data_IF_719260671483
#
_entry.id   IF_719260671483
#
_cell.length_a   1.000
_cell.length_b   1.000
_cell.length_c   1.000
_cell.angle_alpha   90.00
_cell.angle_beta   90.00
_cell.angle_gamma   90.00
#
_symmetry.space_group_name_H-M   'P 1'
#
loop_
_entity.id
_entity.type
_entity.pdbx_description
1 polymer ?
#
# COMPACT_ATOMS: atom_id res chain seq x y z
N UNK A 1 -18.67 -24.88 -6.85
CA UNK A 1 -16.85 -25.30 -7.26
C UNK A 1 -17.22 -25.95 -8.76
N UNK A 2 -18.54 -26.49 -9.25
CA UNK A 2 -19.00 -27.08 -10.59
C UNK A 2 -18.46 -26.48 -11.73
N UNK A 3 -18.48 -25.13 -11.39
CA UNK A 3 -18.26 -24.21 -12.77
C UNK A 3 -16.68 -24.11 -12.95
N UNK A 4 -15.82 -24.29 -12.06
CA UNK A 4 -14.31 -24.92 -12.36
C UNK A 4 -14.35 -25.92 -12.92
N UNK A 5 -14.92 -27.18 -12.64
CA UNK A 5 -14.32 -28.53 -13.18
C UNK A 5 -15.08 -28.79 -14.25
N UNK A 6 -16.21 -27.94 -14.49
CA UNK A 6 -17.34 -28.02 -16.15
C UNK A 6 -15.95 -26.72 -16.92
N UNK A 7 -15.47 -25.70 -16.46
CA UNK A 7 -14.59 -25.31 -17.28
C UNK A 7 -13.18 -26.20 -17.46
N UNK A 8 -12.47 -27.01 -16.69
CA UNK A 8 -11.54 -27.94 -16.87
C UNK A 8 -11.85 -29.27 -17.80
N UNK A 9 -13.41 -29.35 -17.70
CA UNK A 9 -13.47 -30.92 -18.95
C UNK A 9 -13.93 -29.68 -20.20
N UNK A 10 -14.10 -28.78 -20.34
CA UNK A 10 -14.08 -28.12 -22.04
C UNK A 10 -12.74 -27.90 -22.12
N UNK A 11 -11.85 -27.59 -21.56
CA UNK A 11 -10.12 -27.55 -21.94
C UNK A 11 -9.31 -28.41 -22.31
N UNK A 12 -10.00 -29.52 -21.51
CA UNK A 12 -9.91 -30.75 -22.01
C UNK A 12 -10.46 -31.55 -23.59
N UNK A 13 -11.31 -31.19 -23.77
CA UNK A 13 -12.20 -31.59 -24.74
C UNK A 13 -11.57 -30.58 -26.17
N UNK A 14 -11.30 -29.20 -26.16
CA UNK A 14 -10.17 -28.60 -26.84
C UNK A 14 -8.34 -29.19 -27.19
N UNK A 15 -8.38 -29.37 -26.31
CA UNK A 15 -7.26 -30.47 -25.86
C UNK A 15 -6.61 -31.43 -26.95
N UNK A 16 -7.56 -32.44 -27.21
CA UNK A 16 -8.24 -33.49 -27.62
C UNK A 16 -8.78 -33.73 -28.94
N UNK A 17 -9.19 -32.34 -29.73
CA UNK A 17 -10.43 -32.36 -30.92
C UNK A 17 -9.90 -32.51 -31.88
N UNK A 18 -10.23 -33.23 -32.95
CA UNK A 18 -9.28 -33.97 -34.14
C UNK A 18 -9.57 -33.15 -35.20
N UNK A 19 -10.92 -32.58 -35.13
CA UNK A 19 -10.98 -31.78 -36.23
C UNK A 19 -11.32 -29.97 -35.77
N UNK A 20 -11.00 -28.98 -36.80
CA UNK A 20 -11.20 -27.33 -36.43
C UNK A 20 -12.29 -27.31 -35.92
N UNK A 21 -13.32 -27.95 -36.72
CA UNK A 21 -14.89 -27.59 -36.51
C UNK A 21 -15.10 -27.97 -34.50
N UNK A 22 -14.79 -28.92 -34.30
CA UNK A 22 -14.99 -29.83 -32.91
C UNK A 22 -14.13 -28.59 -32.26
N UNK A 23 -12.76 -28.61 -32.42
CA UNK A 23 -12.06 -27.39 -31.78
C UNK A 23 -12.71 -26.08 -31.44
N UNK A 24 -13.53 -25.58 -32.62
CA UNK A 24 -13.93 -23.77 -32.49
C UNK A 24 -15.18 -24.27 -31.80
N UNK A 25 -15.78 -25.45 -31.52
CA UNK A 25 -17.05 -25.03 -30.69
C UNK A 25 -16.45 -25.52 -29.16
N UNK A 26 -16.09 -26.05 -28.89
CA UNK A 26 -15.30 -26.39 -27.73
C UNK A 26 -14.76 -24.98 -27.14
N UNK A 27 -14.01 -24.37 -27.62
CA UNK A 27 -13.43 -23.51 -28.26
C UNK A 27 -14.21 -21.76 -27.50
N UNK A 28 -14.97 -21.53 -27.87
CA UNK A 28 -16.71 -21.07 -27.62
C UNK A 28 -17.15 -21.77 -26.78
N UNK A 29 -17.77 -22.76 -26.30
CA UNK A 29 -17.95 -22.90 -24.79
C UNK A 29 -16.75 -22.80 -23.50
N UNK A 30 -15.61 -22.88 -24.07
CA UNK A 30 -14.84 -23.05 -22.44
C UNK A 30 -14.45 -21.47 -22.57
N UNK A 31 -14.42 -20.19 -23.33
CA UNK A 31 -14.78 -18.91 -23.25
C UNK A 31 -15.84 -18.37 -22.87
N UNK A 32 -17.31 -18.79 -22.71
CA UNK A 32 -18.24 -18.27 -21.99
C UNK A 32 -18.09 -18.89 -20.52
N UNK A 33 -17.49 -20.12 -20.37
CA UNK A 33 -17.34 -21.07 -18.92
C UNK A 33 -15.99 -20.07 -18.37
N UNK A 34 -15.08 -19.62 -18.95
CA UNK A 34 -14.12 -18.87 -18.22
C UNK A 34 -14.38 -17.26 -17.89
N UNK A 35 -15.02 -16.94 -18.91
CA UNK A 35 -15.46 -15.40 -18.59
C UNK A 35 -16.66 -15.12 -17.25
N UNK A 36 -17.63 -16.67 -17.09
CA UNK A 36 -18.46 -16.71 -15.72
C UNK A 36 -17.29 -17.10 -14.34
N UNK A 37 -16.49 -17.89 -14.59
CA UNK A 37 -15.85 -18.05 -13.40
C UNK A 37 -15.06 -17.18 -12.92
N UNK A 38 -13.99 -16.02 -13.61
CA UNK A 38 -13.98 -15.08 -13.66
C UNK A 38 -14.74 -13.94 -13.08
N UNK A 39 -15.61 -13.80 -13.36
CA UNK A 39 -16.93 -13.30 -12.53
C UNK A 39 -17.61 -13.72 -10.99
N UNK A 40 -17.76 -14.85 -10.95
CA UNK A 40 -18.00 -15.35 -9.58
C UNK A 40 -16.63 -15.39 -8.90
N UNK A 41 -15.61 -15.25 -9.16
CA UNK A 41 -13.99 -14.97 -8.64
C UNK A 41 -13.92 -13.71 -8.30
N UNK A 42 -14.25 -13.11 -8.99
CA UNK A 42 -14.27 -11.21 -8.64
C UNK A 42 -15.26 -11.12 -7.37
N UNK A 43 -16.57 -11.45 -7.45
CA UNK A 43 -18.05 -11.39 -7.01
C UNK A 43 -17.49 -11.90 -5.44
N UNK A 44 -16.66 -13.18 -5.52
CA UNK A 44 -16.29 -13.75 -4.25
C UNK A 44 -15.00 -12.86 -3.04
N UNK A 45 -14.31 -12.57 -3.87
CA UNK A 45 -13.49 -11.50 -3.59
C UNK A 45 -13.93 -10.42 -3.29
N UNK A 46 -14.67 -9.78 -3.90
CA UNK A 46 -15.42 -8.72 -3.25
C UNK A 46 -16.47 -9.22 -2.18
N UNK A 47 -17.16 -10.46 -1.80
CA UNK A 47 -17.47 -10.66 -0.48
C UNK A 47 -16.81 -10.34 0.21
N UNK A 48 -15.70 -11.30 0.09
CA UNK A 48 -14.86 -11.04 1.52
C UNK A 48 -14.06 -10.37 2.04
N UNK A 49 -13.82 -9.16 0.95
CA UNK A 49 -13.63 -7.72 1.66
C UNK A 49 -14.54 -6.88 1.94
N UNK A 50 -15.88 -7.25 1.39
CA UNK A 50 -16.90 -6.18 2.24
C UNK A 50 -17.30 -6.81 3.54
N UNK A 51 -16.90 -8.62 3.98
CA UNK A 51 -17.31 -8.85 5.03
C UNK A 51 -15.99 -8.59 6.08
N UNK A 52 -14.82 -8.57 5.91
CA UNK A 52 -14.26 -8.30 6.32
C UNK A 52 -13.93 -6.48 7.09
N UNK A 53 -14.49 -5.66 6.35
CA UNK A 53 -14.77 -4.26 6.12
C UNK A 53 -16.15 -4.75 7.26
N UNK A 54 -16.77 -4.84 7.21
CA UNK A 54 -18.12 -4.80 8.59
C UNK A 54 -17.59 -5.48 9.91
N UNK A 55 -16.63 -6.69 9.68
CA UNK A 55 -16.23 -7.12 10.98
C UNK A 55 -15.16 -5.72 11.39
N UNK A 56 -14.48 -5.60 11.11
CA UNK A 56 -13.64 -3.97 11.49
C UNK A 56 -14.49 -3.01 12.08
N UNK A 57 -16.18 -2.82 11.41
CA UNK A 57 -16.79 -1.76 12.12
C UNK A 57 -17.59 -2.07 13.05
N UNK A 58 -17.38 -2.95 13.90
CA UNK A 58 -17.86 -3.57 15.02
C UNK A 58 -16.41 -3.55 15.98
N UNK A 59 -15.61 -3.35 16.06
CA UNK A 59 -14.69 -3.23 16.94
C UNK A 59 -14.52 -1.58 17.41
N UNK A 60 -14.70 -0.90 16.25
CA UNK A 60 -14.91 0.95 16.24
C UNK A 60 -16.10 1.17 18.03
N UNK A 61 -16.78 0.17 17.61
CA UNK A 61 -17.75 0.75 18.48
C UNK A 61 -17.51 0.00 20.30
N UNK A 62 -16.67 -0.99 20.30
CA UNK A 62 -15.46 -1.45 21.38
C UNK A 62 -14.81 -1.24 21.69
N UNK A 63 -14.10 0.04 20.88
CA UNK A 63 -12.94 0.50 21.45
C UNK A 63 -11.48 -0.60 21.11
N UNK A 64 -11.47 -1.39 20.77
CA UNK A 64 -10.56 -3.01 20.36
C UNK A 64 -9.53 -2.02 19.23
N UNK A 65 -8.44 -1.48 19.88
CA UNK A 65 -7.58 -0.90 18.33
C UNK A 65 -6.96 -1.75 17.91
N UNK A 66 -6.61 -2.92 19.18
CA UNK A 66 -5.37 -3.74 18.56
C UNK A 66 -6.37 -4.56 16.81
N UNK A 67 -7.67 -4.95 17.51
CA UNK A 67 -8.16 -5.74 16.29
C UNK A 67 -8.55 -5.04 15.00
N UNK A 68 -8.80 -3.80 15.23
CA UNK A 68 -8.92 -2.69 14.20
C UNK A 68 -7.59 -2.72 13.24
N UNK A 69 -6.15 -2.70 14.05
CA UNK A 69 -5.15 -2.47 13.57
C UNK A 69 -5.09 -3.89 12.74
N UNK A 70 -5.07 -5.08 13.10
CA UNK A 70 -5.04 -6.21 12.70
C UNK A 70 -5.88 -6.33 11.19
N UNK A 71 -7.36 -5.84 11.41
CA UNK A 71 -7.94 -5.89 10.24
C UNK A 71 -7.08 -5.07 8.92
N UNK A 72 -7.32 -4.21 9.71
CA UNK A 72 -6.74 -2.79 8.75
C UNK A 72 -5.62 -3.24 7.62
N UNK A 73 -4.57 -4.08 8.36
CA UNK A 73 -3.54 -4.36 8.04
C UNK A 73 -3.66 -5.58 6.87
N UNK A 74 -4.81 -6.81 7.20
CA UNK A 74 -5.00 -7.38 6.37
C UNK A 74 -5.80 -6.68 5.15
N UNK A 75 -6.95 -5.76 5.33
CA UNK A 75 -7.30 -5.07 4.22
C UNK A 75 -6.36 -4.07 3.52
N UNK A 76 -5.14 -3.82 4.29
CA UNK A 76 -4.19 -2.68 2.89
C UNK A 76 -3.57 -3.84 1.86
N UNK A 77 -3.57 -4.89 2.01
CA UNK A 77 -3.09 -5.86 1.41
C UNK A 77 -1.03 -5.93 1.97
N UNK A 78 -0.56 -6.73 1.28
CA UNK A 78 0.84 -6.45 1.43
C UNK A 78 0.82 -5.45 -0.11
N UNK A 79 1.26 -4.27 0.25
CA UNK A 79 2.15 -3.26 -0.41
C UNK A 79 3.38 -3.25 -0.75
N UNK A 80 3.78 -4.58 -1.22
CA UNK A 80 5.26 -4.63 -0.96
C UNK A 80 5.73 -3.37 -1.38
N UNK A 81 6.38 -2.34 -0.70
CA UNK A 81 7.00 -1.65 -0.71
C UNK A 81 8.68 -2.59 -1.07
N UNK A 82 9.12 -2.73 -1.82
CA UNK A 82 10.23 -2.94 -2.41
C UNK A 82 11.14 -1.82 -1.86
N UNK A 83 11.84 -2.34 -0.86
CA UNK A 83 13.00 -1.18 0.30
C UNK A 83 13.73 -0.52 -1.10
N UNK A 84 13.27 0.95 -0.52
CA UNK A 84 14.29 1.80 -1.21
C UNK A 84 15.25 2.13 -1.34
N UNK A 85 16.42 1.56 -2.03
CA UNK A 85 17.71 1.46 -2.05
C UNK A 85 18.04 2.67 -1.53
N UNK A 86 18.66 3.03 -0.31
CA UNK A 86 19.58 3.80 0.42
C UNK A 86 21.04 4.02 -0.13
N UNK A 87 21.58 5.07 -0.83
CA UNK A 87 22.86 5.97 -0.68
C UNK A 87 23.75 5.65 0.70
N UNK A 88 24.43 5.49 0.18
CA UNK A 88 26.01 5.74 1.33
C UNK A 88 26.99 6.97 1.24
N UNK A 89 27.39 6.97 2.09
CA UNK A 89 27.74 9.12 1.91
C UNK A 89 28.48 9.21 0.36
N UNK A 90 29.33 8.13 0.08
CA UNK A 90 29.83 7.84 -1.14
C UNK A 90 29.08 7.61 -2.35
N UNK A 91 27.34 7.85 -2.59
CA UNK A 91 26.79 7.78 -3.49
C UNK A 91 26.61 6.64 -3.72
N UNK A 92 27.03 5.64 -3.12
CA UNK A 92 26.63 3.88 -3.29
C UNK A 92 25.41 3.18 -2.79
N UNK A 93 24.89 2.18 -3.78
CA UNK A 93 23.31 2.27 -3.43
C UNK A 93 23.55 1.21 -2.43
N UNK A 94 23.09 1.47 -1.30
CA UNK A 94 23.04 -0.15 -0.26
C UNK A 94 21.59 -0.79 -0.67
N UNK A 95 21.86 -2.25 -0.65
CA UNK A 95 20.96 -3.29 -0.77
C UNK A 95 20.49 -4.43 0.06
N UNK A 96 21.81 -4.35 1.35
CA UNK A 96 21.39 -4.98 2.50
C UNK A 96 20.91 -4.06 3.57
N UNK A 97 19.12 -5.02 4.00
CA UNK A 97 18.86 -3.81 5.47
C UNK A 97 19.78 -3.65 6.47
N UNK A 98 20.69 -4.82 6.55
CA UNK A 98 22.06 -4.19 7.70
C UNK A 98 22.45 -2.98 7.37
N UNK A 99 23.06 -2.86 6.27
CA UNK A 99 24.03 -1.59 6.02
C UNK A 99 22.90 -0.43 5.68
N UNK A 100 21.58 -0.74 5.18
CA UNK A 100 20.93 0.43 5.34
C UNK A 100 20.32 1.14 6.70
N UNK A 101 20.02 -0.03 7.91
CA UNK A 101 20.16 0.41 9.17
C UNK A 101 21.19 1.33 9.64
N UNK A 102 22.47 0.63 9.45
CA UNK A 102 23.87 1.80 9.93
C UNK A 102 24.67 3.07 9.16
N UNK A 103 23.75 2.84 8.02
CA UNK A 103 23.50 4.14 7.27
C UNK A 103 22.78 5.13 7.90
N UNK A 104 21.61 4.59 8.50
CA UNK A 104 20.75 5.80 9.13
C UNK A 104 21.19 6.00 10.54
N UNK A 105 21.93 5.71 11.61
CA UNK A 105 22.33 5.22 12.62
C UNK A 105 23.38 6.55 12.12
N UNK A 106 24.06 6.35 11.60
CA UNK A 106 25.39 7.24 10.87
C UNK A 106 24.77 8.50 10.63
N UNK A 107 23.40 9.14 9.93
CA UNK A 107 22.90 9.99 9.62
C UNK A 107 22.31 10.79 10.35
N UNK A 108 21.58 10.15 11.47
CA UNK A 108 21.11 10.90 12.74
C UNK A 108 21.95 11.14 13.77
N UNK A 109 23.11 10.19 13.77
CA UNK A 109 24.35 10.59 14.81
C UNK A 109 24.98 11.79 14.44
N UNK A 110 24.80 11.94 12.91
CA UNK A 110 25.56 13.11 12.32
C UNK A 110 25.08 14.75 12.65
N UNK A 111 23.60 14.52 12.16
CA UNK A 111 22.65 15.58 12.28
C UNK A 111 22.17 15.69 13.88
N UNK A 112 21.88 15.16 14.83
CA UNK A 112 21.65 15.33 16.24
C UNK A 112 22.84 15.59 17.17
N UNK A 113 24.24 14.99 16.77
CA UNK A 113 25.13 15.55 17.89
C UNK A 113 26.26 16.42 16.79
N UNK A 114 25.60 17.74 16.24
CA UNK A 114 26.19 18.37 15.53
C UNK A 114 26.69 19.50 16.45
N UNK A 115 27.90 19.91 17.19
CA UNK A 115 28.71 20.75 17.68
C UNK A 115 28.00 21.97 17.67
N UNK A 116 27.95 22.92 18.27
CA UNK A 116 27.59 24.28 18.23
C UNK A 116 28.60 24.50 17.18
N UNK A 117 27.87 25.38 16.30
CA UNK A 117 28.61 26.43 15.32
C UNK A 117 30.06 27.39 15.92
N UNK A 118 30.81 27.41 15.63
CA UNK A 118 32.27 27.85 16.21
C UNK A 118 31.70 29.52 16.37
N UNK A 119 30.95 29.83 15.08
CA UNK A 119 31.02 31.27 14.76
C UNK A 119 29.11 31.33 15.54
N UNK A 120 28.79 31.90 16.41
CA UNK A 120 27.09 32.23 16.73
C UNK A 120 26.91 33.19 15.34
N UNK A 121 25.35 32.47 14.61
CA UNK A 121 25.08 33.30 13.66
C UNK A 121 24.74 34.76 14.22
N UNK A 122 25.14 35.58 13.17
CA UNK A 122 25.07 37.09 13.30
C UNK A 122 23.20 37.83 12.97
N UNK A 123 23.16 37.46 13.94
CA UNK A 123 21.56 37.58 14.13
C UNK A 123 20.95 39.18 14.28
N UNK A 124 21.33 40.23 13.09
CA UNK A 124 20.62 41.32 13.56
C UNK A 124 19.60 41.49 13.95
N UNK A 125 19.77 42.54 14.66
CA UNK A 125 18.33 42.78 15.87
C UNK A 125 17.12 43.07 15.22
N UNK A 126 16.31 42.89 15.54
CA UNK A 126 14.88 43.07 14.90
C UNK A 126 14.65 44.81 15.17
N UNK A 127 14.19 45.61 14.38
CA UNK A 127 13.62 46.23 14.92
C UNK A 127 12.85 46.35 15.91
N UNK A 128 12.71 46.91 17.42
CA UNK A 128 11.84 46.73 18.71
C UNK A 128 10.38 46.68 18.48
N UNK A 129 10.30 47.64 17.60
CA UNK A 129 8.93 47.88 17.20
C UNK A 129 8.54 48.36 16.21
N UNK A 130 7.55 47.39 15.71
CA UNK A 130 6.67 47.07 14.51
C UNK A 130 5.78 47.46 15.00
N UNK A 131 5.05 49.02 14.46
CA UNK A 131 3.94 50.07 14.80
C UNK A 131 2.52 49.09 14.58
N UNK A 132 2.39 47.83 15.55
CA UNK A 132 1.41 47.19 15.24
C UNK A 132 -0.17 47.36 16.44
N UNK A 133 -0.90 48.39 15.79
CA UNK A 133 -2.22 48.42 16.54
C UNK A 133 -2.86 47.25 17.21
N UNK A 134 -2.30 47.24 18.45
CA UNK A 134 -3.03 46.13 19.72
C UNK A 134 -4.19 46.62 20.36
N UNK A 135 -5.01 47.63 19.29
CA UNK A 135 -6.22 48.24 20.15
C UNK A 135 -7.17 47.20 20.15
N UNK A 136 -8.23 47.33 20.43
CA UNK A 136 -9.16 46.91 20.20
C UNK A 136 -10.08 47.46 19.15
N UNK A 137 -10.52 46.16 18.17
CA UNK A 137 -10.96 46.70 17.31
C UNK A 137 -12.45 47.20 17.11
N UNK A 138 -12.42 48.80 16.61
CA UNK A 138 -13.29 49.44 17.03
C UNK A 138 -14.46 49.24 15.93
N UNK A 139 -15.92 48.56 16.33
CA UNK A 139 -16.93 48.18 15.53
C UNK A 139 -17.41 49.62 15.02
N UNK A 140 -17.66 49.87 13.76
CA UNK A 140 -18.81 50.62 13.34
C UNK A 140 -20.26 50.16 13.38
#
# INVERSE_FOLDING_TARGET
MDKIQERRKKKAAINTSRTRAEEAKAQAEYTELNKQVKRSIKTDNRKYVEDLALTAEKPVREENMGQLYDTTNKLSGNHRKSERPVKSKESKVITKIEEQRNRWVEHFKELLNRPAPLNPPNIEAAPTELPINVGPPTIE
#
